data_IF_222762633278
#
_entry.id   IF_222762633278
#
_cell.length_a   1.000
_cell.length_b   1.000
_cell.length_c   1.000
_cell.angle_alpha   90.00
_cell.angle_beta   90.00
_cell.angle_gamma   90.00
#
_symmetry.space_group_name_H-M   'P 1'
#
loop_
_entity.id
_entity.type
_entity.pdbx_description
1 polymer ?
#
# COMPACT_ATOMS: atom_id res chain seq x y z
N UNK A 1 19.84 58.32 12.72
CA UNK A 1 18.84 57.43 12.52
C UNK A 1 19.98 56.20 12.36
N UNK A 2 19.92 55.48 13.03
CA UNK A 2 20.55 54.07 12.28
C UNK A 2 19.66 52.73 13.10
N UNK A 3 19.26 52.20 12.39
CA UNK A 3 18.25 51.25 11.98
C UNK A 3 19.08 49.67 12.58
N UNK A 4 18.82 49.72 14.55
CA UNK A 4 19.40 48.44 14.46
C UNK A 4 18.37 47.07 13.79
N UNK A 5 18.99 45.85 13.21
CA UNK A 5 18.42 45.46 12.45
C UNK A 5 18.45 43.89 13.80
N UNK A 6 17.44 43.25 14.13
CA UNK A 6 17.15 42.40 15.08
C UNK A 6 17.97 40.85 14.59
N UNK A 7 19.08 40.59 14.83
CA UNK A 7 19.20 39.41 14.53
C UNK A 7 18.28 38.06 15.40
N UNK A 8 17.79 36.87 14.54
CA UNK A 8 16.73 36.01 14.98
C UNK A 8 17.50 34.96 14.94
N UNK A 9 18.35 34.46 16.16
CA UNK A 9 18.89 33.11 16.76
C UNK A 9 17.87 32.33 16.29
N UNK A 10 18.01 31.11 15.32
CA UNK A 10 17.07 29.93 15.34
C UNK A 10 18.06 28.27 15.86
N UNK A 11 17.37 28.35 17.02
CA UNK A 11 18.03 27.49 17.97
C UNK A 11 17.58 25.62 17.12
N UNK A 12 18.44 25.42 16.49
CA UNK A 12 18.44 23.91 15.85
C UNK A 12 18.53 22.82 16.96
N UNK A 13 17.60 22.41 17.49
CA UNK A 13 16.97 21.47 18.71
C UNK A 13 17.53 19.86 18.31
N UNK A 14 18.77 20.03 18.59
CA UNK A 14 19.81 18.86 18.26
C UNK A 14 18.94 17.95 19.23
N UNK A 15 18.02 16.43 18.52
CA UNK A 15 17.45 15.29 19.61
C UNK A 15 18.30 14.66 19.51
N UNK A 16 18.63 14.62 20.97
CA UNK A 16 19.55 13.25 21.11
C UNK A 16 18.54 11.71 21.00
N UNK A 17 18.27 11.25 20.23
CA UNK A 17 17.89 9.82 19.91
C UNK A 17 19.01 9.29 21.08
N UNK A 18 18.38 8.43 21.87
CA UNK A 18 18.90 7.80 22.90
C UNK A 18 19.24 6.34 22.18
N UNK A 19 20.70 5.78 22.03
CA UNK A 19 20.62 4.34 21.18
C UNK A 19 20.13 3.38 21.86
N UNK A 20 19.12 3.06 21.15
CA UNK A 20 18.08 1.93 21.00
C UNK A 20 18.85 0.76 20.30
N UNK A 21 19.05 -0.56 21.09
CA UNK A 21 19.64 -0.98 20.56
C UNK A 21 19.12 -2.68 21.14
N UNK A 22 19.20 -3.77 20.08
CA UNK A 22 18.84 -5.30 20.53
C UNK A 22 19.74 -5.38 21.00
N UNK A 23 19.22 -6.16 22.05
CA UNK A 23 20.49 -6.63 22.84
C UNK A 23 20.08 -8.33 22.53
N UNK A 24 21.13 -8.84 22.75
CA UNK A 24 21.70 -10.62 22.12
C UNK A 24 22.51 -11.14 23.05
N UNK A 25 22.00 -11.93 23.88
CA UNK A 25 22.67 -12.91 25.14
C UNK A 25 23.26 -14.46 24.56
N UNK A 26 24.04 -14.60 24.54
CA UNK A 26 25.17 -15.96 23.92
C UNK A 26 25.20 -16.86 25.03
N UNK A 27 25.31 -18.03 24.77
CA UNK A 27 25.03 -19.23 25.65
C UNK A 27 26.78 -19.59 26.58
N UNK A 28 27.33 -18.55 26.19
CA UNK A 28 28.77 -18.54 26.85
C UNK A 28 28.76 -17.19 27.76
N UNK A 29 27.97 -16.36 27.36
CA UNK A 29 27.73 -15.23 28.35
C UNK A 29 28.18 -13.87 27.61
N UNK A 30 28.58 -14.20 26.67
CA UNK A 30 28.90 -13.21 26.04
C UNK A 30 27.27 -11.95 25.20
N UNK A 31 27.74 -11.10 25.30
CA UNK A 31 26.64 -9.95 24.52
C UNK A 31 26.77 -9.11 23.89
N UNK A 32 26.04 -9.49 22.47
CA UNK A 32 26.16 -8.04 22.00
C UNK A 32 24.73 -7.15 21.61
N UNK A 33 25.03 -6.16 21.62
CA UNK A 33 24.51 -5.24 21.42
C UNK A 33 24.67 -4.42 20.06
N UNK A 34 22.97 -4.00 19.35
CA UNK A 34 23.25 -3.74 17.71
C UNK A 34 22.29 -3.89 17.35
N UNK A 35 21.47 -4.64 16.38
CA UNK A 35 20.32 -4.49 15.46
C UNK A 35 20.31 -5.44 14.24
N UNK A 36 19.23 -6.53 14.80
CA UNK A 36 19.09 -7.72 14.13
C UNK A 36 18.51 -7.65 12.61
N UNK A 37 18.99 -7.85 11.75
CA UNK A 37 18.99 -7.39 10.06
C UNK A 37 18.19 -9.06 9.56
N UNK A 38 18.55 -9.81 9.85
CA UNK A 38 18.41 -11.56 9.58
C UNK A 38 18.35 -12.41 10.13
N UNK A 39 17.56 -13.34 10.16
CA UNK A 39 17.99 -15.13 10.60
C UNK A 39 17.67 -16.01 9.57
N UNK A 40 18.85 -16.87 9.07
CA UNK A 40 17.89 -17.32 8.21
C UNK A 40 18.81 -18.52 8.19
N UNK A 41 18.39 -19.79 8.16
CA UNK A 41 19.05 -21.70 8.66
C UNK A 41 19.60 -21.10 9.95
N UNK A 42 21.09 -21.43 9.88
CA UNK A 42 21.50 -21.74 11.49
C UNK A 42 22.42 -20.45 11.93
N UNK A 43 21.96 -19.24 10.86
CA UNK A 43 22.74 -17.84 10.89
C UNK A 43 21.91 -16.63 11.45
N UNK A 44 22.46 -16.17 12.35
CA UNK A 44 21.62 -14.50 12.79
C UNK A 44 23.01 -13.32 12.11
N UNK A 45 22.59 -12.70 11.63
CA UNK A 45 22.91 -11.80 11.24
C UNK A 45 22.31 -9.77 12.33
N UNK A 46 23.75 -9.76 12.28
CA UNK A 46 23.19 -8.41 13.19
C UNK A 46 24.21 -7.44 12.96
N UNK A 47 23.87 -6.18 12.85
CA UNK A 47 24.09 -4.72 12.56
C UNK A 47 24.83 -4.26 14.05
N UNK A 48 26.24 -4.23 14.85
CA UNK A 48 26.71 -3.45 15.37
C UNK A 48 27.15 -1.82 14.92
N UNK A 49 28.03 -0.81 16.08
CA UNK A 49 28.14 -0.27 15.72
C UNK A 49 29.30 -0.11 15.24
N UNK A 50 30.65 -1.18 15.72
CA UNK A 50 31.61 -1.32 15.30
C UNK A 50 31.93 -2.02 13.79
N UNK A 51 30.79 -2.85 13.75
CA UNK A 51 30.75 -3.61 12.57
C UNK A 51 29.36 -3.85 11.76
N UNK A 52 29.59 -3.54 10.87
CA UNK A 52 28.43 -3.73 9.09
C UNK A 52 27.74 -4.64 9.58
N UNK A 53 28.69 -6.10 9.88
CA UNK A 53 27.75 -7.18 9.90
C UNK A 53 28.29 -8.38 10.61
N UNK A 54 27.60 -8.51 12.25
CA UNK A 54 28.46 -10.11 12.66
C UNK A 54 27.92 -11.01 12.24
N UNK A 55 28.31 -12.17 12.18
CA UNK A 55 27.21 -13.51 11.96
C UNK A 55 27.43 -14.46 13.05
N UNK A 56 26.24 -14.83 13.86
CA UNK A 56 26.79 -15.40 14.80
C UNK A 56 25.65 -17.17 14.41
N UNK A 57 26.14 -17.92 15.13
CA UNK A 57 25.49 -19.40 15.13
C UNK A 57 24.19 -19.04 15.81
N UNK A 58 22.70 -19.27 15.11
CA UNK A 58 21.86 -19.53 16.15
C UNK A 58 21.86 -20.00 17.69
N UNK A 59 22.40 -21.39 17.40
CA UNK A 59 22.38 -22.66 18.18
C UNK A 59 23.33 -21.73 19.92
N UNK A 60 24.01 -20.82 19.10
CA UNK A 60 24.67 -19.95 20.49
C UNK A 60 23.91 -18.77 21.15
N UNK A 61 22.65 -18.55 20.57
CA UNK A 61 22.04 -17.56 21.15
C UNK A 61 21.01 -18.17 22.17
N UNK A 62 21.21 -16.89 23.55
CA UNK A 62 20.26 -17.92 24.93
C UNK A 62 19.23 -16.80 25.26
N UNK A 63 19.22 -15.82 24.07
CA UNK A 63 17.98 -14.70 24.69
C UNK A 63 18.37 -13.89 23.83
N UNK A 64 17.07 -13.05 23.24
CA UNK A 64 16.85 -12.37 22.30
C UNK A 64 16.06 -11.06 22.47
N UNK A 65 16.29 -9.90 22.86
CA UNK A 65 15.19 -8.76 23.05
C UNK A 65 15.52 -7.54 21.96
N UNK A 66 14.41 -7.11 21.24
CA UNK A 66 14.41 -5.81 20.13
C UNK A 66 13.73 -4.53 20.95
N UNK A 67 14.05 -3.31 20.45
CA UNK A 67 13.64 -2.33 20.48
C UNK A 67 12.78 -2.12 19.85
N UNK A 68 13.12 -2.72 18.14
CA UNK A 68 11.71 -2.59 17.01
C UNK A 68 11.25 -3.84 16.43
N UNK A 69 9.85 -4.20 16.05
CA UNK A 69 8.83 -5.21 15.59
C UNK A 69 9.93 -6.05 15.08
N UNK A 70 10.16 -7.58 15.10
CA UNK A 70 10.60 -8.18 14.06
C UNK A 70 9.70 -9.11 13.72
N UNK A 71 9.72 -9.14 12.09
CA UNK A 71 9.03 -10.18 11.70
C UNK A 71 9.47 -11.77 11.74
N UNK A 72 8.53 -12.70 12.46
CA UNK A 72 9.26 -13.68 12.65
C UNK A 72 8.19 -15.07 11.96
N UNK A 73 8.96 -16.31 11.58
CA UNK A 73 8.55 -17.48 10.97
C UNK A 73 8.75 -18.32 11.70
N UNK A 74 7.58 -19.42 12.03
CA UNK A 74 8.05 -20.37 12.70
C UNK A 74 7.68 -21.71 11.99
N UNK A 75 8.63 -22.73 12.56
CA UNK A 75 8.39 -24.19 12.12
C UNK A 75 7.02 -24.40 11.55
N UNK A 76 6.11 -24.54 11.58
CA UNK A 76 4.53 -24.52 11.44
C UNK A 76 4.29 -23.56 10.58
N UNK A 77 5.28 -22.20 9.99
CA UNK A 77 4.79 -21.50 8.64
C UNK A 77 4.05 -19.94 9.17
N UNK A 78 3.77 -20.46 10.53
CA UNK A 78 2.91 -19.37 11.09
C UNK A 78 4.06 -18.10 10.94
N UNK A 79 3.81 -16.89 10.44
CA UNK A 79 4.35 -15.56 10.45
C UNK A 79 3.60 -14.75 11.95
N UNK A 80 4.79 -14.08 12.57
CA UNK A 80 4.34 -13.22 13.42
C UNK A 80 5.36 -11.79 13.76
N UNK A 81 4.74 -10.90 14.24
CA UNK A 81 5.07 -9.24 14.06
C UNK A 81 5.02 -8.69 15.33
N UNK A 82 6.56 -8.59 16.01
CA UNK A 82 6.07 -8.04 17.43
C UNK A 82 7.56 -7.97 18.01
N UNK A 83 7.73 -6.84 18.86
CA UNK A 83 8.72 -6.52 19.20
C UNK A 83 9.19 -7.78 20.19
N UNK A 84 10.65 -8.55 20.12
CA UNK A 84 10.72 -9.56 20.62
C UNK A 84 11.25 -9.20 22.46
N UNK A 85 11.03 -9.77 23.73
CA UNK A 85 11.29 -10.43 24.42
C UNK A 85 11.72 -11.30 25.25
N UNK A 86 12.71 -11.62 26.25
CA UNK A 86 12.39 -12.59 26.89
C UNK A 86 11.63 -13.12 28.06
N UNK A 87 11.35 -14.40 28.02
CA UNK A 87 10.44 -15.04 28.97
C UNK A 87 11.66 -15.57 30.00
N UNK A 88 11.43 -16.00 31.22
CA UNK A 88 11.72 -16.31 32.34
C UNK A 88 12.78 -18.05 32.13
N UNK A 89 12.13 -18.21 31.25
CA UNK A 89 12.87 -19.90 30.33
C UNK A 89 13.23 -19.52 29.63
N UNK A 90 13.55 -18.35 29.01
CA UNK A 90 14.71 -17.85 27.73
C UNK A 90 14.12 -18.00 26.73
N UNK A 91 12.92 -18.06 26.50
CA UNK A 91 11.81 -18.79 24.87
C UNK A 91 12.03 -16.86 25.05
N UNK A 92 11.40 -16.69 23.43
CA UNK A 92 10.35 -15.61 23.06
C UNK A 92 9.55 -14.91 23.25
N UNK A 93 9.24 -13.66 23.74
CA UNK A 93 7.47 -13.44 23.58
C UNK A 93 7.71 -11.97 22.75
N UNK A 94 6.73 -12.42 21.82
CA UNK A 94 6.41 -11.08 20.99
C UNK A 94 5.28 -10.14 21.66
N UNK A 95 5.23 -8.51 21.73
CA UNK A 95 4.49 -7.80 22.21
C UNK A 95 4.32 -6.63 20.69
N UNK A 96 3.17 -6.43 20.37
CA UNK A 96 2.67 -5.79 19.27
C UNK A 96 2.04 -4.94 20.04
N UNK A 97 3.04 -3.55 20.63
CA UNK A 97 2.28 -2.88 21.27
C UNK A 97 0.81 -2.07 21.92
N UNK A 98 0.39 -3.41 22.40
CA UNK A 98 -0.54 -3.06 23.28
C UNK A 98 -1.72 -3.76 22.88
N UNK A 99 -1.68 -4.40 21.76
CA UNK A 99 -2.37 -5.53 21.05
C UNK A 99 -2.44 -6.94 20.94
N UNK A 100 -1.53 -7.19 21.31
CA UNK A 100 -1.27 -8.78 21.83
C UNK A 100 0.29 -9.38 22.68
N UNK A 101 0.04 -9.96 23.26
CA UNK A 101 1.19 -10.35 23.66
C UNK A 101 1.74 -12.01 23.19
N UNK A 102 2.18 -12.53 22.78
CA UNK A 102 2.23 -14.20 22.41
C UNK A 102 2.78 -15.09 23.49
N UNK A 103 2.12 -16.23 23.60
CA UNK A 103 2.67 -17.18 24.35
C UNK A 103 4.04 -17.67 24.26
N UNK A 104 5.00 -18.19 25.26
CA UNK A 104 6.55 -17.90 25.18
C UNK A 104 7.10 -19.22 24.13
N UNK A 105 7.69 -18.15 22.93
CA UNK A 105 7.93 -19.18 21.73
C UNK A 105 9.69 -19.85 21.91
N UNK A 106 9.50 -21.07 21.85
CA UNK A 106 11.18 -21.58 22.07
C UNK A 106 11.73 -21.22 20.55
N UNK A 107 12.93 -20.62 21.20
CA UNK A 107 14.24 -20.61 19.91
C UNK A 107 14.39 -21.40 18.59
N UNK A 108 13.96 -22.52 19.30
CA UNK A 108 14.15 -23.56 18.20
C UNK A 108 12.93 -23.48 17.54
N UNK A 109 11.87 -23.03 17.96
CA UNK A 109 10.54 -22.85 16.67
C UNK A 109 10.91 -21.76 16.13
N UNK A 110 11.84 -20.69 15.65
CA UNK A 110 11.63 -19.88 15.14
C UNK A 110 13.08 -20.20 14.18
N UNK A 111 12.12 -20.46 12.99
CA UNK A 111 12.91 -20.72 11.24
C UNK A 111 13.15 -19.55 10.69
N UNK A 112 12.75 -18.77 10.50
CA UNK A 112 13.67 -17.41 10.29
C UNK A 112 13.22 -16.06 10.48
N UNK A 113 13.93 -14.97 10.88
CA UNK A 113 13.74 -13.65 11.36
C UNK A 113 13.53 -12.56 10.42
N UNK A 114 13.29 -11.42 10.37
CA UNK A 114 13.49 -10.11 9.15
C UNK A 114 13.18 -10.93 7.98
N UNK A 115 12.64 -11.99 7.21
CA UNK A 115 12.53 -12.81 6.18
C UNK A 115 11.76 -11.89 5.28
N UNK A 116 11.88 -11.47 3.44
CA UNK A 116 11.20 -10.95 3.01
C UNK A 116 10.20 -11.75 2.63
N UNK A 117 8.72 -11.44 2.86
CA UNK A 117 7.49 -11.96 2.75
C UNK A 117 6.88 -11.47 1.82
N UNK A 118 6.11 -12.30 0.87
CA UNK A 118 5.54 -11.44 -0.61
C UNK A 118 4.23 -12.31 -0.15
N UNK A 119 3.06 -11.17 -0.70
CA UNK A 119 2.00 -11.38 -0.46
C UNK A 119 1.18 -10.68 -1.37
N UNK A 120 -0.16 -11.26 -1.57
CA UNK A 120 -0.55 -11.15 -2.97
C UNK A 120 -1.29 -11.33 -3.56
N UNK A 121 -2.80 -11.22 -4.22
CA UNK A 121 -3.54 -11.54 -5.11
C UNK A 121 -3.68 -11.49 -6.57
N UNK A 122 -4.58 -12.17 -7.45
CA UNK A 122 -4.72 -11.82 -8.83
C UNK A 122 -6.47 -12.17 -8.85
N UNK A 123 -7.38 -11.26 -9.01
CA UNK A 123 -8.37 -11.50 -9.64
C UNK A 123 -9.18 -11.63 -11.18
N UNK A 124 -10.28 -12.16 -11.10
CA UNK A 124 -10.74 -12.12 -12.33
C UNK A 124 -12.62 -12.01 -12.29
N UNK A 125 -13.32 -11.39 -12.46
CA UNK A 125 -14.43 -11.00 -12.30
C UNK A 125 -15.27 -10.58 -13.86
N UNK A 126 -16.11 -11.13 -14.33
CA UNK A 126 -16.72 -11.11 -15.33
C UNK A 126 -18.63 -11.06 -15.46
N UNK A 127 -19.19 -10.79 -16.59
CA UNK A 127 -21.06 -10.84 -16.66
C UNK A 127 -21.28 -11.01 -18.40
N UNK A 128 -21.48 -12.10 -18.46
CA UNK A 128 -22.52 -12.20 -19.97
C UNK A 128 -23.54 -12.31 -20.39
N UNK A 129 -24.16 -11.32 -20.45
CA UNK A 129 -25.74 -11.57 -20.73
C UNK A 129 -26.15 -11.37 -22.28
N UNK A 130 -27.04 -11.99 -22.17
CA UNK A 130 -27.71 -12.56 -23.83
C UNK A 130 -29.47 -11.81 -23.66
N UNK A 131 -30.11 -11.66 -24.96
CA UNK A 131 -31.53 -11.41 -25.04
C UNK A 131 -31.88 -10.19 -25.65
N UNK A 132 -32.73 -9.65 -25.33
CA UNK A 132 -33.59 -7.82 -25.61
C UNK A 132 -31.99 -7.11 -25.41
N UNK A 133 -30.75 -7.19 -24.87
CA UNK A 133 -29.70 -6.40 -25.05
C UNK A 133 -28.66 -7.38 -24.89
N UNK A 134 -27.85 -7.49 -25.47
CA UNK A 134 -26.23 -8.20 -25.06
C UNK A 134 -25.16 -7.04 -24.05
N UNK A 135 -24.82 -7.84 -23.02
CA UNK A 135 -23.92 -7.29 -22.02
C UNK A 135 -22.71 -7.97 -21.72
N UNK A 136 -21.37 -7.33 -22.09
CA UNK A 136 -19.95 -8.10 -21.51
C UNK A 136 -19.35 -7.05 -20.46
N UNK A 137 -18.88 -7.74 -19.30
CA UNK A 137 -18.09 -6.69 -18.76
C UNK A 137 -16.95 -7.74 -18.09
N UNK A 138 -15.89 -7.46 -18.43
CA UNK A 138 -14.34 -8.06 -17.74
C UNK A 138 -14.06 -6.97 -16.82
N UNK A 139 -13.27 -7.83 -16.10
CA UNK A 139 -12.75 -7.32 -14.65
C UNK A 139 -11.08 -7.94 -14.63
N UNK A 140 -10.51 -7.55 -13.97
CA UNK A 140 -8.76 -7.98 -14.02
C UNK A 140 -8.27 -7.16 -12.94
N UNK A 141 -7.63 -7.54 -11.92
CA UNK A 141 -7.00 -7.18 -10.62
C UNK A 141 -5.35 -8.05 -10.20
N UNK A 142 -4.87 -7.61 -9.88
CA UNK A 142 -3.53 -7.97 -9.52
C UNK A 142 -2.80 -6.80 -8.39
N UNK A 143 -2.53 -7.64 -7.42
CA UNK A 143 -1.62 -6.57 -6.85
C UNK A 143 -0.66 -8.08 -5.39
N UNK A 144 0.52 -7.34 -5.54
CA UNK A 144 1.74 -7.75 -4.91
C UNK A 144 2.50 -6.81 -3.89
N UNK A 145 2.57 -7.56 -2.64
CA UNK A 145 3.21 -6.83 -1.98
C UNK A 145 4.58 -8.12 -1.24
N UNK A 146 5.91 -6.71 -1.06
CA UNK A 146 6.94 -7.63 -0.58
C UNK A 146 7.12 -6.55 0.30
N UNK A 147 7.11 -7.43 1.32
CA UNK A 147 7.52 -6.60 2.67
C UNK A 147 8.70 -7.68 3.66
N UNK A 148 10.01 -6.66 3.61
CA UNK A 148 11.05 -6.68 4.49
C UNK A 148 10.53 -5.95 5.85
N UNK A 149 11.76 -5.89 6.69
CA UNK A 149 12.22 -5.59 7.67
C UNK A 149 11.88 -3.89 7.86
N UNK A 150 12.80 -2.97 7.17
CA UNK A 150 12.19 -1.52 7.17
C UNK A 150 11.60 -0.92 6.20
N UNK A 151 11.43 -2.26 4.76
CA UNK A 151 10.92 -1.90 3.41
C UNK A 151 9.57 -2.26 3.18
N UNK A 152 8.92 -1.83 2.55
CA UNK A 152 7.64 -2.90 2.00
C UNK A 152 7.03 -1.73 0.50
N UNK A 153 7.21 -2.36 -0.24
CA UNK A 153 7.21 -2.03 -1.92
C UNK A 153 5.64 -3.29 -2.19
N UNK A 154 4.92 -2.51 -3.08
CA UNK A 154 3.29 -2.63 -2.87
C UNK A 154 3.47 -2.28 -4.92
N UNK A 155 2.85 -3.42 -5.55
CA UNK A 155 2.65 -2.84 -7.29
C UNK A 155 1.48 -3.86 -7.33
N UNK A 156 0.69 -2.87 -7.87
CA UNK A 156 -0.70 -3.68 -8.66
C UNK A 156 -1.21 -2.94 -9.59
N UNK A 157 -2.39 -3.37 -10.05
CA UNK A 157 -3.37 -2.81 -11.56
C UNK A 157 -4.20 -3.80 -11.62
N UNK A 158 -5.23 -2.77 -12.62
CA UNK A 158 -6.76 -3.00 -12.65
C UNK A 158 -6.70 -2.61 -14.36
N UNK A 159 -7.63 -3.83 -14.59
CA UNK A 159 -8.28 -3.70 -16.07
C UNK A 159 -9.69 -3.81 -15.88
N UNK A 160 -10.71 -2.61 -16.59
CA UNK A 160 -11.93 -2.96 -16.67
C UNK A 160 -12.40 -2.18 -18.05
N UNK A 161 -13.57 -3.52 -18.84
CA UNK A 161 -14.04 -3.53 -20.39
C UNK A 161 -15.28 -3.76 -19.85
N UNK A 162 -16.52 -3.16 -20.44
CA UNK A 162 -18.07 -3.22 -20.90
C UNK A 162 -18.56 -2.36 -21.64
N UNK A 163 -19.17 -3.54 -21.98
CA UNK A 163 -19.57 -3.06 -23.99
C UNK A 163 -21.21 -3.80 -23.43
N UNK A 164 -21.81 -2.86 -24.44
CA UNK A 164 -23.23 -3.42 -24.54
C UNK A 164 -23.98 -2.87 -25.56
N UNK A 165 -25.10 -3.57 -26.54
CA UNK A 165 -25.57 -3.92 -27.73
C UNK A 165 -26.33 -3.60 -27.59
N UNK A 166 -27.60 -2.52 -27.85
CA UNK A 166 -28.46 -1.40 -27.60
C UNK A 166 -29.16 -0.94 -29.31
N UNK A 167 -30.45 -1.77 -29.68
CA UNK A 167 -30.61 -2.07 -30.88
C UNK A 167 -29.82 -1.82 -32.00
N UNK A 168 -29.31 -3.04 -31.87
CA UNK A 168 -27.84 -3.28 -32.84
C UNK A 168 -26.86 -2.86 -33.02
N UNK A 169 -26.82 -2.10 -32.43
CA UNK A 169 -25.32 -1.11 -32.36
C UNK A 169 -24.40 -1.30 -30.98
N UNK A 170 -23.32 -1.50 -31.22
CA UNK A 170 -22.36 -1.33 -30.45
C UNK A 170 -22.04 -0.32 -29.16
N UNK A 171 -22.22 0.02 -27.88
CA UNK A 171 -21.89 0.72 -27.14
C UNK A 171 -20.57 0.65 -26.55
N UNK A 172 -19.55 1.40 -26.21
CA UNK A 172 -18.51 0.89 -25.13
C UNK A 172 -19.27 1.50 -24.06
N UNK A 173 -19.49 1.16 -22.83
CA UNK A 173 -19.73 1.66 -21.51
C UNK A 173 -18.57 2.10 -20.60
N UNK A 174 -17.03 1.19 -20.54
CA UNK A 174 -16.35 1.46 -19.75
C UNK A 174 -15.27 0.53 -20.57
N UNK A 175 -13.58 1.32 -20.39
CA UNK A 175 -12.37 0.90 -20.99
C UNK A 175 -11.45 1.85 -20.05
N UNK A 176 -10.62 1.05 -18.75
CA UNK A 176 -9.71 2.04 -18.22
C UNK A 176 -8.84 1.02 -17.76
N UNK A 177 -7.62 1.25 -17.02
CA UNK A 177 -6.55 0.83 -16.90
C UNK A 177 -6.18 1.87 -15.44
N UNK A 178 -5.59 0.74 -14.82
CA UNK A 178 -4.81 1.67 -13.54
C UNK A 178 -3.41 0.62 -13.37
N UNK A 179 -2.19 1.33 -13.13
CA UNK A 179 -1.24 0.65 -12.70
C UNK A 179 -0.66 1.44 -11.46
N UNK A 180 0.28 0.80 -10.33
CA UNK A 180 0.42 1.71 -9.21
C UNK A 180 1.33 0.84 -8.90
N UNK A 181 2.39 1.77 -7.96
CA UNK A 181 3.90 1.09 -7.10
C UNK A 181 4.06 2.23 -6.01
N UNK A 182 4.30 0.98 -4.70
CA UNK A 182 4.52 2.32 -3.61
C UNK A 182 5.67 1.76 -3.11
N UNK A 183 6.66 2.85 -2.58
CA UNK A 183 8.01 1.90 -1.77
C UNK A 183 7.67 2.89 -0.55
N UNK A 184 7.80 1.97 0.29
CA UNK A 184 7.67 2.36 2.22
C UNK A 184 9.00 1.99 2.45
N UNK A 185 10.13 3.21 3.23
CA UNK A 185 10.98 2.76 4.04
C UNK A 185 10.63 3.49 5.94
N UNK A 186 10.67 2.08 6.74
CA UNK A 186 9.75 2.31 8.14
C UNK A 186 11.51 3.17 8.30
N UNK A 187 11.26 4.38 9.31
CA UNK A 187 12.05 4.61 10.34
C UNK A 187 11.58 4.42 11.75
N UNK A 188 10.60 4.04 11.94
CA UNK A 188 10.23 3.84 13.04
C UNK A 188 9.02 2.49 12.13
N UNK A 189 8.68 1.45 14.08
CA UNK A 189 7.97 0.57 13.70
C UNK A 189 6.56 1.01 13.00
N UNK A 190 5.82 2.20 12.91
CA UNK A 190 4.97 2.49 12.29
C UNK A 190 5.14 3.58 11.53
N UNK A 191 6.37 4.76 11.57
CA UNK A 191 6.34 6.02 10.66
C UNK A 191 7.28 5.32 9.86
N UNK A 192 6.87 6.03 8.66
CA UNK A 192 7.73 5.77 7.24
C UNK A 192 7.55 6.73 6.44
N UNK A 193 8.72 7.10 5.09
CA UNK A 193 8.75 8.04 4.20
C UNK A 193 8.37 6.83 3.06
N UNK A 194 7.51 7.57 1.84
CA UNK A 194 6.84 6.72 0.71
C UNK A 194 7.48 7.50 -0.30
N UNK A 195 7.50 6.45 -1.28
CA UNK A 195 7.75 7.14 -2.92
C UNK A 195 6.51 6.65 -3.75
N UNK A 196 5.93 7.09 -4.66
CA UNK A 196 4.23 6.71 -4.83
C UNK A 196 4.29 6.82 -6.34
N UNK A 197 4.00 6.30 -7.22
CA UNK A 197 3.56 5.95 -8.66
C UNK A 197 2.64 5.60 -9.33
N UNK A 198 1.59 6.14 -10.05
CA UNK A 198 0.25 5.87 -10.43
C UNK A 198 -0.01 6.51 -11.82
N UNK A 199 -0.29 5.25 -12.88
CA UNK A 199 -0.47 5.45 -13.91
C UNK A 199 -1.95 5.11 -14.42
N UNK A 200 -2.83 5.90 -15.17
CA UNK A 200 -4.48 5.48 -15.36
C UNK A 200 -4.64 5.73 -16.98
N UNK A 201 -5.25 5.10 -17.34
CA UNK A 201 -5.94 5.26 -18.70
C UNK A 201 -7.56 5.28 -18.30
N UNK A 202 -8.46 6.37 -18.88
CA UNK A 202 -9.98 6.32 -19.03
C UNK A 202 -10.46 6.63 -20.25
N UNK A 203 -10.94 5.77 -20.77
CA UNK A 203 -11.59 6.49 -22.44
C UNK A 203 -12.63 7.49 -22.23
N UNK A 204 -13.53 7.02 -20.73
CA UNK A 204 -14.53 7.89 -20.94
C UNK A 204 -14.63 9.33 -20.09
N UNK A 205 -13.18 9.45 -19.27
CA UNK A 205 -13.18 10.60 -18.88
C UNK A 205 -11.90 10.96 -19.68
N UNK A 206 -11.47 10.57 -21.16
CA UNK A 206 -10.73 11.41 -22.00
C UNK A 206 -9.17 11.64 -21.65
N UNK A 207 -9.02 10.50 -20.42
CA UNK A 207 -7.40 10.49 -19.98
C UNK A 207 -6.95 9.62 -21.02
N UNK A 208 -5.71 9.63 -21.84
CA UNK A 208 -4.90 8.96 -22.78
C UNK A 208 -3.77 8.40 -21.56
N UNK A 209 -3.67 9.08 -20.60
CA UNK A 209 -2.56 9.05 -19.38
C UNK A 209 -2.82 9.93 -18.95
N UNK A 210 -3.05 9.50 -17.50
CA UNK A 210 -2.37 10.01 -16.34
C UNK A 210 -1.41 9.53 -15.03
N UNK A 211 -0.39 10.29 -15.23
CA UNK A 211 0.81 9.85 -14.40
C UNK A 211 0.93 10.68 -13.65
N UNK A 212 1.08 10.27 -12.33
CA UNK A 212 1.13 10.64 -10.61
C UNK A 212 2.68 10.30 -10.34
N UNK A 213 3.25 11.06 -9.61
CA UNK A 213 4.34 10.98 -8.93
C UNK A 213 4.68 11.20 -7.83
N UNK A 214 4.59 10.73 -6.44
CA UNK A 214 4.60 11.84 -4.91
C UNK A 214 5.72 11.22 -4.47
N UNK A 215 5.74 11.95 -3.43
CA UNK A 215 6.96 11.32 -1.88
C UNK A 215 5.73 11.97 -0.52
N UNK A 216 6.24 11.23 0.40
CA UNK A 216 5.61 11.60 1.48
C UNK A 216 5.72 10.53 2.84
N UNK A 217 5.02 11.21 3.45
CA UNK A 217 5.19 10.18 4.76
C UNK A 217 4.13 9.39 5.33
N UNK A 218 3.64 8.36 5.62
CA UNK A 218 2.63 7.45 6.11
C UNK A 218 3.13 7.17 7.68
N UNK A 219 1.60 6.59 8.33
CA UNK A 219 2.06 6.16 9.83
C UNK A 219 1.13 5.06 9.84
N UNK A 220 1.16 4.16 10.24
CA UNK A 220 0.46 2.50 10.15
C UNK A 220 -0.03 2.90 11.78
N UNK A 221 -1.32 3.07 11.79
CA UNK A 221 -2.02 3.52 13.02
C UNK A 221 -2.03 2.23 13.77
N UNK A 222 -3.04 1.38 12.95
CA UNK A 222 -2.95 -0.05 13.38
C UNK A 222 -1.99 -1.26 12.71
N UNK A 223 -1.49 -1.65 13.21
CA UNK A 223 -0.48 -3.27 12.41
C UNK A 223 -0.58 -4.29 13.14
N UNK A 224 -1.34 -5.15 13.08
CA UNK A 224 -1.09 -6.41 13.75
C UNK A 224 -1.59 -7.53 12.69
N UNK A 225 -1.86 -8.69 12.80
CA UNK A 225 -2.35 -10.00 12.33
C UNK A 225 -3.55 -9.95 11.46
N UNK A 226 -4.68 -9.42 11.95
CA UNK A 226 -6.02 -9.42 12.13
C UNK A 226 -6.09 -7.53 12.13
N UNK A 227 -5.62 -6.77 12.05
CA UNK A 227 -6.18 -5.31 11.84
C UNK A 227 -4.82 -4.29 11.00
N UNK A 228 -5.06 -3.89 10.45
CA UNK A 228 -3.94 -3.06 9.68
C UNK A 228 -4.64 -1.80 9.01
N UNK A 229 -4.38 -0.72 9.50
CA UNK A 229 -5.14 0.37 8.86
C UNK A 229 -4.01 1.37 8.92
N UNK A 230 -3.64 2.17 7.94
CA UNK A 230 -2.22 3.41 7.37
C UNK A 230 -3.34 4.62 7.37
N UNK A 231 -2.35 5.78 7.05
CA UNK A 231 -2.80 6.90 6.33
C UNK A 231 -1.40 7.49 5.98
N UNK A 232 -1.35 7.85 4.53
CA UNK A 232 -0.06 8.85 3.78
C UNK A 232 -0.73 9.77 3.29
N UNK A 233 0.33 11.01 3.53
CA UNK A 233 0.01 12.02 2.42
C UNK A 233 1.28 12.47 2.34
N UNK A 234 1.07 13.20 0.99
CA UNK A 234 2.45 14.33 0.21
C UNK A 234 1.96 15.20 -0.69
N UNK A 235 2.94 15.51 -1.09
CA UNK A 235 3.09 16.30 -2.29
C UNK A 235 2.93 15.20 -3.53
N UNK A 236 2.25 15.32 -4.63
CA UNK A 236 2.65 14.64 -5.79
C UNK A 236 2.19 15.68 -7.18
N UNK A 237 3.56 15.59 -8.34
CA UNK A 237 3.47 15.90 -9.24
C UNK A 237 2.28 14.86 -9.96
N UNK A 238 1.23 15.75 -11.27
CA UNK A 238 0.46 14.96 -12.06
C UNK A 238 0.36 15.43 -13.48
N UNK A 239 0.68 15.13 -14.21
CA UNK A 239 0.40 14.30 -15.44
C UNK A 239 -0.11 13.76 -16.05
N UNK A 240 -1.55 14.69 -16.69
CA UNK A 240 -2.38 14.46 -18.01
C UNK A 240 -2.49 15.05 -19.49
N UNK A 241 -2.16 13.75 -20.11
CA UNK A 241 -2.60 13.29 -21.78
C UNK A 241 -3.90 13.01 -22.07
N UNK A 242 -4.21 14.00 -22.52
CA UNK A 242 -5.99 13.37 -22.95
C UNK A 242 -6.01 13.55 -24.61
N UNK A 243 -6.72 12.74 -25.16
CA UNK A 243 -7.45 11.85 -26.29
C UNK A 243 -7.40 13.38 -27.11
N UNK A 244 -6.81 13.73 -27.81
CA UNK A 244 -7.71 14.20 -29.29
C UNK A 244 -8.51 13.66 -29.82
N UNK A 245 -9.95 14.40 -29.08
CA UNK A 245 -11.18 14.36 -29.46
C UNK A 245 -11.57 15.73 -29.69
N UNK A 246 -11.86 16.44 -30.94
CA UNK A 246 -13.28 17.66 -30.86
C UNK A 246 -13.96 17.57 -29.93
N UNK A 247 -14.10 18.32 -28.54
CA UNK A 247 -15.09 19.07 -28.46
C UNK A 247 -16.15 19.77 -28.57
N UNK A 248 -17.49 20.21 -28.54
CA UNK A 248 -18.22 21.68 -28.72
C UNK A 248 -18.01 22.31 -27.46
N UNK A 249 -16.86 23.46 -27.20
CA UNK A 249 -16.96 24.09 -25.68
C UNK A 249 -17.70 25.67 -26.18
N UNK A 250 -18.44 25.98 -24.78
CA UNK A 250 -19.12 27.33 -25.03
C UNK A 250 -18.00 27.80 -24.45
N UNK A 251 -16.97 28.88 -25.42
CA UNK A 251 -15.91 29.58 -25.26
C UNK A 251 -14.47 29.33 -25.69
N UNK A 252 -14.22 28.80 -26.56
CA UNK A 252 -13.13 29.01 -27.21
C UNK A 252 -12.95 29.75 -28.28
N UNK A 253 -12.74 30.58 -27.80
CA UNK A 253 -12.38 32.41 -28.60
C UNK A 253 -13.53 32.42 -29.20
N UNK A 254 -14.30 33.85 -28.50
CA UNK A 254 -15.22 35.08 -29.31
C UNK A 254 -16.36 34.61 -29.36
N UNK A 255 -17.11 33.39 -28.77
CA UNK A 255 -18.45 33.12 -28.96
C UNK A 255 -18.65 32.50 -30.11
N UNK A 256 -17.99 31.63 -30.93
CA UNK A 256 -18.20 30.61 -31.83
C UNK A 256 -18.30 29.15 -30.73
N UNK A 257 -19.28 28.49 -30.91
CA UNK A 257 -18.74 27.42 -31.26
C UNK A 257 -17.91 26.29 -31.84
N UNK A 258 -16.72 26.23 -32.00
CA UNK A 258 -15.62 25.62 -32.64
C UNK A 258 -15.00 24.34 -31.61
N UNK A 259 -14.86 23.26 -32.78
CA UNK A 259 -14.27 22.30 -32.42
C UNK A 259 -12.90 22.47 -31.31
N UNK A 260 -12.64 22.62 -30.21
CA UNK A 260 -11.22 22.27 -29.29
C UNK A 260 -10.86 21.17 -28.41
N UNK A 261 -9.69 20.80 -28.51
CA UNK A 261 -9.43 19.63 -28.06
C UNK A 261 -9.24 20.35 -26.35
N UNK A 262 -9.56 19.14 -25.27
CA UNK A 262 -9.10 19.76 -23.96
C UNK A 262 -7.43 19.78 -23.64
N UNK A 263 -6.76 20.55 -23.32
CA UNK A 263 -5.45 20.73 -23.28
C UNK A 263 -4.83 19.92 -22.20
N UNK A 264 -3.24 18.96 -22.70
CA UNK A 264 -2.16 18.99 -21.68
C UNK A 264 -2.38 19.44 -20.53
N UNK A 265 -2.55 19.04 -19.06
CA UNK A 265 -2.47 19.88 -17.91
C UNK A 265 -1.17 18.58 -17.08
N UNK A 266 -0.55 19.61 -16.40
CA UNK A 266 0.88 19.59 -15.37
C UNK A 266 -0.11 20.02 -13.92
N UNK A 267 0.57 19.92 -13.24
CA UNK A 267 0.00 20.37 -12.05
C UNK A 267 0.94 19.85 -10.85
N UNK A 268 1.76 20.33 -10.00
CA UNK A 268 1.67 20.01 -8.49
C UNK A 268 0.35 19.83 -7.99
N UNK A 269 0.57 18.80 -6.89
CA UNK A 269 -1.07 17.95 -6.13
C UNK A 269 -0.86 17.92 -4.68
N UNK A 270 -1.58 17.93 -3.95
CA UNK A 270 -1.75 16.95 -2.79
C UNK A 270 -2.32 15.32 -2.58
N UNK A 271 -1.66 14.79 -2.54
CA UNK A 271 -1.59 13.35 -2.43
C UNK A 271 -2.09 12.80 -0.88
N UNK A 272 -3.27 11.75 -0.52
CA UNK A 272 -2.84 11.56 0.38
C UNK A 272 -4.04 9.98 0.07
N UNK A 273 -3.48 9.15 1.47
CA UNK A 273 -4.51 7.52 1.11
C UNK A 273 -4.53 7.28 2.36
N UNK A 274 -5.43 6.19 2.50
CA UNK A 274 -6.24 4.97 3.87
C UNK A 274 -6.43 3.60 3.25
N UNK A 275 -5.25 3.04 3.69
CA UNK A 275 -5.75 1.67 3.29
C UNK A 275 -6.24 0.91 4.90
N UNK A 276 -7.13 -0.04 4.52
CA UNK A 276 -7.56 -0.26 5.85
C UNK A 276 -7.98 -2.00 5.44
N UNK A 277 -6.95 -3.12 6.29
CA UNK A 277 -7.64 -4.62 6.39
C UNK A 277 -7.78 -4.65 7.45
N UNK A 278 -8.67 -5.54 7.29
CA UNK A 278 -9.55 -6.28 8.84
C UNK A 278 -9.63 -7.85 8.79
N UNK A 279 -9.18 -8.87 9.12
CA UNK A 279 -9.71 -10.06 9.32
C UNK A 279 -10.66 -10.43 10.56
N UNK A 280 -11.95 -11.12 10.03
CA UNK A 280 -12.74 -11.27 10.87
C UNK A 280 -13.18 -13.08 10.73
N UNK A 281 -13.59 -13.80 11.62
CA UNK A 281 -13.95 -14.95 12.24
C UNK A 281 -12.93 -16.16 11.71
N UNK A 282 -11.94 -16.20 12.27
CA UNK A 282 -10.87 -16.82 12.38
C UNK A 282 -10.19 -16.66 10.55
N UNK A 283 -10.11 -15.79 10.24
CA UNK A 283 -9.54 -15.02 9.09
C UNK A 283 -10.80 -15.57 7.36
N UNK A 284 -12.06 -16.25 7.97
CA UNK A 284 -12.80 -16.85 7.16
C UNK A 284 -13.68 -15.57 6.51
N UNK A 285 -13.34 -14.23 6.86
CA UNK A 285 -13.31 -13.03 6.25
C UNK A 285 -12.19 -12.42 6.43
N UNK A 286 -11.86 -11.34 4.85
CA UNK A 286 -11.34 -10.45 5.67
C UNK A 286 -11.76 -8.57 5.09
N UNK A 287 -12.05 -7.85 5.57
CA UNK A 287 -12.69 -6.99 4.87
C UNK A 287 -11.61 -5.89 4.51
N UNK A 288 -11.17 -5.01 3.55
CA UNK A 288 -10.33 -4.11 2.75
C UNK A 288 -11.31 -2.80 2.50
N UNK A 289 -10.74 -1.80 3.11
CA UNK A 289 -10.99 -0.39 2.05
C UNK A 289 -9.45 0.44 1.32
N UNK A 290 -9.43 0.98 0.27
CA UNK A 290 -8.56 1.58 -0.01
C UNK A 290 -8.95 2.83 -0.64
N UNK A 291 -8.57 3.77 -0.12
CA UNK A 291 -8.57 5.23 -0.41
C UNK A 291 -7.98 6.39 -0.79
N UNK A 292 -7.67 6.50 -2.06
CA UNK A 292 -6.78 7.65 -2.37
C UNK A 292 -7.51 8.84 -3.34
N UNK A 293 -6.74 10.11 -2.47
CA UNK A 293 -7.14 11.44 -2.89
C UNK A 293 -6.28 12.25 -3.49
N UNK A 294 -6.24 13.12 -4.57
CA UNK A 294 -5.51 13.96 -5.26
C UNK A 294 -6.05 15.03 -5.64
N UNK A 295 -5.35 16.46 -5.05
CA UNK A 295 -5.94 17.53 -4.77
C UNK A 295 -5.21 18.53 -5.63
N UNK A 296 -5.22 18.82 -7.09
CA UNK A 296 -4.34 19.65 -7.80
C UNK A 296 -4.99 21.10 -8.66
N UNK A 297 -4.85 20.91 -9.66
CA UNK A 297 -6.16 21.41 -10.36
C UNK A 297 -7.08 21.43 -10.64
N UNK A 298 -7.52 19.82 -9.88
CA UNK A 298 -8.98 19.45 -9.90
C UNK A 298 -8.74 18.32 -8.14
N UNK A 299 -9.75 17.87 -7.93
CA UNK A 299 -9.84 16.71 -7.14
C UNK A 299 -10.13 15.70 -8.06
N UNK A 300 -9.36 14.36 -7.32
CA UNK A 300 -9.57 13.18 -8.08
C UNK A 300 -9.62 12.44 -6.87
N UNK A 301 -10.85 11.38 -6.18
CA UNK A 301 -11.09 10.51 -5.57
C UNK A 301 -11.17 9.35 -5.60
N UNK A 302 -9.93 8.15 -5.93
CA UNK A 302 -10.62 6.84 -5.84
C UNK A 302 -10.98 5.92 -4.27
N UNK A 303 -11.88 4.92 -4.14
CA UNK A 303 -12.24 4.29 -3.19
C UNK A 303 -12.63 2.97 -3.78
N UNK A 304 -12.10 2.03 -2.54
CA UNK A 304 -12.33 0.55 -3.30
C UNK A 304 -12.62 -0.04 -2.20
N UNK A 305 -14.02 -0.77 -1.87
CA UNK A 305 -14.31 -1.46 -0.53
C UNK A 305 -14.76 -2.51 -0.85
N UNK A 306 -14.57 -3.90 0.13
CA UNK A 306 -14.66 -5.16 0.13
C UNK A 306 -14.50 -6.15 1.04
N UNK A 307 -14.21 -7.41 0.26
CA UNK A 307 -14.64 -8.42 1.50
C UNK A 307 -13.33 -9.27 0.41
N UNK A 308 -12.52 -9.72 0.85
CA UNK A 308 -12.16 -11.49 0.44
C UNK A 308 -12.46 -12.28 1.19
N UNK A 309 -13.20 -13.55 0.81
CA UNK A 309 -13.41 -14.77 1.44
C UNK A 309 -12.77 -15.98 0.82
N UNK A 310 -11.84 -16.81 1.70
CA UNK A 310 -11.37 -17.54 1.61
C UNK A 310 -12.19 -18.77 0.84
N UNK A 311 -11.86 -19.68 0.01
CA UNK A 311 -12.52 -20.88 -0.64
C UNK A 311 -11.77 -22.14 0.24
N UNK A 312 -10.52 -22.17 -1.29
CA UNK A 312 -9.58 -23.19 -0.54
C UNK A 312 -8.52 -23.49 -1.22
N UNK A 313 -7.52 -24.05 -0.56
CA UNK A 313 -6.01 -23.44 -1.00
C UNK A 313 -5.99 -22.48 -1.77
N UNK A 314 -5.93 -21.41 -1.25
CA UNK A 314 -5.48 -20.03 -1.66
C UNK A 314 -6.90 -19.53 -2.86
N UNK A 315 -7.79 -19.97 -3.38
CA UNK A 315 -8.85 -19.65 -3.63
C UNK A 315 -10.07 -19.07 -3.38
N UNK A 316 -10.16 -17.51 -3.46
CA UNK A 316 -10.70 -16.56 -2.45
C UNK A 316 -11.94 -16.16 -3.62
N UNK A 317 -13.22 -15.93 -3.04
CA UNK A 317 -14.07 -15.41 -3.75
C UNK A 317 -13.93 -13.32 -3.33
N UNK A 318 -13.83 -12.47 -3.76
CA UNK A 318 -13.77 -11.05 -4.23
C UNK A 318 -14.67 -10.55 -3.88
N UNK A 319 -15.89 -9.74 -3.18
CA UNK A 319 -16.89 -8.63 -3.53
C UNK A 319 -16.05 -7.05 -3.15
N UNK A 320 -16.08 -6.19 -4.07
CA UNK A 320 -15.64 -4.71 -4.15
C UNK A 320 -16.95 -4.15 -5.13
N UNK A 321 -17.18 -3.36 -4.52
CA UNK A 321 -17.33 -1.89 -4.83
C UNK A 321 -16.41 -0.25 -5.31
N UNK A 322 -16.45 0.01 -6.18
CA UNK A 322 -14.96 0.89 -6.47
C UNK A 322 -16.08 1.78 -6.93
N UNK A 323 -15.71 3.48 -6.32
CA UNK A 323 -16.59 4.50 -6.03
C UNK A 323 -15.10 5.73 -6.83
N UNK A 324 -15.17 6.11 -8.14
CA UNK A 324 -14.33 7.25 -8.84
C UNK A 324 -14.67 8.68 -9.00
N UNK A 325 -14.18 9.62 -8.08
CA UNK A 325 -14.85 10.53 -8.02
C UNK A 325 -14.14 11.69 -8.81
N UNK A 326 -14.29 12.61 -9.76
CA UNK A 326 -13.73 13.32 -10.48
C UNK A 326 -14.45 14.97 -10.64
N UNK A 327 -13.74 15.54 -9.91
CA UNK A 327 -14.87 17.01 -10.29
C UNK A 327 -14.70 18.19 -11.70
N UNK A 328 -13.63 17.88 -12.31
CA UNK A 328 -13.46 18.14 -13.72
C UNK A 328 -13.42 17.40 -14.71
N UNK A 329 -14.40 16.90 -14.77
CA UNK A 329 -15.07 15.64 -16.01
C UNK A 329 -14.53 16.44 -17.44
N UNK A 330 -13.80 15.83 -18.55
CA UNK A 330 -13.73 16.55 -19.68
C UNK A 330 -14.74 16.70 -20.87
N UNK A 331 -16.27 16.43 -20.24
CA UNK A 331 -17.23 17.17 -21.21
C UNK A 331 -18.67 17.26 -20.56
N UNK A 332 -19.29 18.16 -21.23
CA UNK A 332 -20.74 18.60 -20.79
C UNK A 332 -21.61 17.35 -20.82
N UNK A 333 -21.73 16.93 -19.96
CA UNK A 333 -22.83 15.86 -19.78
C UNK A 333 -22.40 14.41 -18.80
N UNK A 334 -21.25 14.28 -18.95
CA UNK A 334 -20.60 12.95 -17.91
C UNK A 334 -20.96 13.16 -16.74
N UNK A 335 -20.71 12.19 -16.08
CA UNK A 335 -21.09 12.16 -14.26
C UNK A 335 -19.79 12.18 -13.79
N UNK A 336 -19.53 12.86 -12.84
CA UNK A 336 -18.72 13.32 -11.97
C UNK A 336 -18.38 11.93 -11.46
N UNK A 337 -19.20 11.29 -10.80
CA UNK A 337 -18.93 9.52 -9.98
C UNK A 337 -19.31 8.52 -11.14
N UNK A 338 -18.56 7.66 -10.78
CA UNK A 338 -18.63 6.32 -11.58
C UNK A 338 -18.36 5.18 -10.72
N UNK A 339 -19.22 4.23 -10.44
CA UNK A 339 -19.36 3.44 -9.26
C UNK A 339 -19.43 1.70 -9.96
N UNK A 340 -18.74 1.02 -9.45
CA UNK A 340 -18.81 -0.23 -10.35
C UNK A 340 -19.00 -1.10 -8.45
N UNK A 341 -19.99 -2.42 -8.77
CA UNK A 341 -20.27 -3.66 -8.22
C UNK A 341 -19.73 -4.67 -8.82
N UNK A 342 -18.42 -5.24 -8.32
CA UNK A 342 -17.40 -6.39 -8.67
C UNK A 342 -17.57 -7.40 -8.25
N UNK A 343 -17.87 -8.54 -8.71
CA UNK A 343 -17.40 -9.66 -8.35
C UNK A 343 -16.58 -11.07 -8.99
N UNK A 344 -15.69 -11.58 -8.16
CA UNK A 344 -14.36 -12.24 -8.75
C UNK A 344 -14.22 -12.84 -7.96
N UNK A 345 -13.62 -14.01 -8.81
CA UNK A 345 -12.88 -15.39 -8.28
C UNK A 345 -11.44 -15.13 -8.31
N UNK A 346 -10.54 -15.46 -7.18
CA UNK A 346 -9.06 -15.29 -7.54
C UNK A 346 -7.93 -16.12 -6.64
N UNK A 347 -6.72 -16.50 -6.74
CA UNK A 347 -5.95 -16.15 -5.69
C UNK A 347 -5.19 -15.69 -4.90
N UNK A 348 -5.23 -16.02 -3.94
CA UNK A 348 -4.69 -15.37 -3.10
C UNK A 348 -3.32 -15.85 -2.64
N UNK A 349 -2.12 -15.44 -1.86
CA UNK A 349 -0.83 -15.88 -1.47
C UNK A 349 0.24 -15.52 -0.55
#
# INVERSE_FOLDING_TARGET
>A
MKSTQSLKLVVLALCSLGAQADEILLKNGDRISGTVLNKSGKLLEIKTAYAEKIVIKWDAVQTLKTDKPLSITLSDKQELIGIANTAADGSLTLNSNGVYNTQPIPLTNIKEINKKFFSGSANIGGNMANGNTNRNTLHVDADVTMRGRDDKVTFGGQYNYADAQVAGKNELNARNFQMYGNYSHFFSDRAYGYAHGLFTNDRFQDIQLRSAFGIGAGYEIFSSEDLNLSFEAGPDYVNVNRYDHPYIMTGCQNGTNKPCNLPDEASMAGRWAVNYNQSLFNRGVQLFHKHEGIIGNGLFVRTRTGFHMPLWSGIQFTNEVQWDYYDKNADFGKKTLDTRYLFSLGYGW
#
